data_IF_422041848210
#
_entry.id   IF_422041848210
#
_cell.length_a   1.000
_cell.length_b   1.000
_cell.length_c   1.000
_cell.angle_alpha   90.00
_cell.angle_beta   90.00
_cell.angle_gamma   90.00
#
_symmetry.space_group_name_H-M   'P 1'
#
loop_
_entity.id
_entity.type
_entity.pdbx_description
1 polymer ?
#
# COMPACT_ATOMS: atom_id res chain seq x y z
N UNK A 1 18.18 -17.75 -5.35
CA UNK A 1 17.93 -19.27 -5.49
C UNK A 1 18.45 -19.75 -4.77
N UNK A 2 18.20 -20.79 -3.57
CA UNK A 2 19.01 -21.66 -3.07
C UNK A 2 19.54 -22.92 -4.29
N UNK A 3 20.56 -23.10 -4.47
CA UNK A 3 20.87 -24.08 -5.23
C UNK A 3 21.79 -25.24 -4.00
N UNK A 4 20.66 -26.44 -4.42
CA UNK A 4 20.72 -27.67 -3.98
C UNK A 4 19.99 -28.70 -4.76
N UNK A 5 20.87 -30.23 -5.01
CA UNK A 5 20.56 -31.21 -5.18
C UNK A 5 19.20 -31.38 -5.23
N UNK A 6 18.28 -31.25 -5.72
CA UNK A 6 16.49 -31.48 -5.77
C UNK A 6 16.49 -32.85 -6.50
N UNK A 7 15.71 -33.98 -5.78
CA UNK A 7 15.22 -35.38 -5.64
C UNK A 7 14.16 -35.16 -6.62
N UNK A 8 13.29 -34.06 -6.20
CA UNK A 8 12.06 -33.74 -6.99
C UNK A 8 12.27 -32.06 -7.10
N UNK A 9 11.45 -31.81 -8.34
CA UNK A 9 11.22 -30.17 -8.55
C UNK A 9 10.29 -29.69 -7.62
N UNK A 10 9.48 -29.96 -7.04
CA UNK A 10 8.73 -29.61 -5.79
C UNK A 10 9.54 -29.56 -4.71
N UNK A 11 10.23 -30.24 -4.15
CA UNK A 11 11.45 -30.33 -3.22
C UNK A 11 12.13 -28.43 -3.08
N UNK A 12 11.27 -27.98 -1.59
CA UNK A 12 12.27 -26.98 -0.95
C UNK A 12 12.65 -27.30 0.18
N UNK A 13 13.85 -26.13 0.71
CA UNK A 13 14.91 -26.47 1.65
C UNK A 13 13.77 -25.89 3.23
N UNK A 14 14.23 -26.72 3.70
CA UNK A 14 13.41 -26.70 5.24
C UNK A 14 14.28 -26.24 6.20
N UNK A 15 16.03 -26.58 6.32
CA UNK A 15 16.97 -26.47 7.19
C UNK A 15 18.21 -26.52 6.15
N UNK A 16 18.82 -25.37 6.41
CA UNK A 16 20.27 -25.47 5.81
C UNK A 16 21.70 -26.10 6.57
N UNK A 17 21.85 -27.36 6.40
CA UNK A 17 23.05 -27.79 7.18
C UNK A 17 24.44 -26.89 7.05
N UNK A 18 24.82 -26.84 5.98
CA UNK A 18 25.94 -25.88 6.22
C UNK A 18 25.50 -24.11 5.45
N UNK A 19 26.25 -23.59 6.40
CA UNK A 19 25.69 -21.65 5.50
C UNK A 19 27.02 -21.33 5.35
N UNK A 20 27.80 -20.42 4.59
CA UNK A 20 28.87 -19.31 4.94
C UNK A 20 28.51 -18.56 5.91
N UNK A 21 26.99 -18.38 6.59
CA UNK A 21 26.64 -17.28 7.40
C UNK A 21 27.85 -17.47 8.56
N UNK A 22 27.20 -16.15 9.29
CA UNK A 22 28.46 -16.20 10.84
C UNK A 22 27.74 -17.03 11.58
N UNK A 23 28.25 -17.47 12.06
CA UNK A 23 28.09 -18.33 13.34
C UNK A 23 26.76 -18.17 14.03
N UNK A 24 26.29 -16.85 14.48
CA UNK A 24 25.34 -16.25 15.28
C UNK A 24 24.19 -16.27 14.60
N UNK A 25 23.72 -16.65 12.97
CA UNK A 25 23.02 -17.17 12.20
C UNK A 25 22.78 -18.58 12.15
N UNK A 26 23.29 -18.85 12.89
CA UNK A 26 23.61 -20.63 12.93
C UNK A 26 22.84 -21.35 14.54
N UNK A 27 21.97 -22.34 14.26
CA UNK A 27 21.72 -22.83 15.40
C UNK A 27 21.16 -24.30 15.60
N UNK A 28 21.60 -24.58 16.73
CA UNK A 28 21.46 -26.35 17.15
C UNK A 28 20.18 -26.92 17.04
N UNK A 29 20.32 -28.13 16.11
CA UNK A 29 18.78 -28.99 15.67
C UNK A 29 19.39 -30.40 15.58
N UNK A 30 18.78 -30.82 15.84
CA UNK A 30 18.62 -32.92 15.98
C UNK A 30 19.48 -32.96 14.65
N UNK A 31 19.15 -32.54 13.53
CA UNK A 31 19.65 -33.41 12.27
C UNK A 31 20.88 -32.17 12.06
N UNK A 32 21.64 -31.68 12.82
CA UNK A 32 22.56 -30.73 12.54
C UNK A 32 22.46 -29.61 12.62
N UNK A 33 24.20 -28.50 12.94
CA UNK A 33 23.85 -27.03 13.15
C UNK A 33 23.98 -26.77 11.61
N UNK A 34 22.67 -25.62 12.00
CA UNK A 34 22.26 -24.34 10.20
C UNK A 34 21.68 -23.65 10.25
N UNK A 35 20.83 -23.24 9.46
CA UNK A 35 20.00 -22.16 9.65
C UNK A 35 18.06 -23.04 8.89
N UNK A 36 17.03 -22.34 9.24
CA UNK A 36 16.08 -22.14 8.63
C UNK A 36 16.11 -21.97 6.87
N UNK A 37 15.47 -22.75 6.06
CA UNK A 37 14.97 -22.26 4.97
C UNK A 37 13.94 -20.90 5.40
N UNK A 38 13.82 -19.80 4.00
CA UNK A 38 13.23 -19.27 4.21
C UNK A 38 11.89 -19.07 4.64
N UNK A 39 10.66 -20.86 3.71
CA UNK A 39 9.68 -20.36 3.78
C UNK A 39 9.22 -20.73 5.37
N UNK A 40 9.60 -21.72 6.16
CA UNK A 40 9.71 -22.07 6.85
C UNK A 40 10.02 -20.88 8.24
N UNK A 41 10.45 -20.06 8.28
CA UNK A 41 10.58 -18.51 9.01
C UNK A 41 9.21 -18.33 8.99
N UNK A 42 8.63 -18.02 8.51
CA UNK A 42 7.37 -17.40 8.16
C UNK A 42 6.01 -18.31 8.45
N UNK A 43 5.91 -19.44 8.29
CA UNK A 43 5.34 -20.46 8.93
C UNK A 43 5.51 -20.72 10.59
N UNK A 44 6.52 -20.60 10.80
CA UNK A 44 6.23 -20.59 12.15
C UNK A 44 6.24 -19.70 12.79
N UNK A 45 6.77 -18.23 12.64
CA UNK A 45 6.59 -16.76 13.34
C UNK A 45 5.22 -16.79 12.87
N UNK A 46 4.29 -16.72 11.79
CA UNK A 46 2.68 -16.78 12.08
C UNK A 46 1.95 -17.76 12.80
N UNK A 47 2.22 -19.23 13.50
CA UNK A 47 1.96 -19.95 14.13
C UNK A 47 1.99 -19.13 15.63
N UNK A 48 3.34 -18.82 15.90
CA UNK A 48 3.46 -18.11 16.81
C UNK A 48 2.64 -17.28 17.77
N UNK A 49 2.43 -16.48 16.53
CA UNK A 49 2.20 -14.97 16.95
C UNK A 49 0.25 -15.25 16.42
N UNK A 50 0.23 -15.25 15.84
CA UNK A 50 -1.28 -15.59 14.60
C UNK A 50 -2.04 -16.80 15.06
N UNK A 51 -1.59 -18.28 15.75
CA UNK A 51 -2.16 -19.74 15.47
C UNK A 51 -1.88 -20.15 14.52
N UNK A 52 -2.82 -21.41 14.69
CA UNK A 52 -2.41 -22.65 13.14
C UNK A 52 -3.41 -21.72 11.71
N UNK A 53 -3.96 -21.60 12.57
CA UNK A 53 -5.40 -20.43 11.12
C UNK A 53 -5.01 -19.09 11.83
N UNK A 54 -5.38 -18.03 10.62
CA UNK A 54 -5.65 -17.05 10.92
C UNK A 54 -6.16 -16.43 9.61
N UNK A 55 -7.37 -14.97 9.93
CA UNK A 55 -8.08 -14.54 8.68
C UNK A 55 -7.14 -14.23 7.31
N UNK A 56 -5.94 -13.39 7.50
CA UNK A 56 -5.43 -12.48 6.78
C UNK A 56 -3.85 -12.88 6.30
N UNK A 57 -3.36 -13.43 5.40
CA UNK A 57 -2.00 -13.36 4.45
C UNK A 57 -2.02 -12.73 2.86
N UNK A 58 -1.43 -11.97 3.55
CA UNK A 58 -0.71 -11.28 1.77
C UNK A 58 0.61 -10.80 1.81
N UNK A 59 0.89 -10.27 0.36
CA UNK A 59 2.16 -10.07 -0.22
C UNK A 59 2.25 -9.89 -1.10
N UNK A 60 3.58 -9.74 -1.82
CA UNK A 60 3.46 -9.29 -3.59
C UNK A 60 3.11 -10.55 -4.67
N UNK A 61 2.28 -10.08 -5.31
CA UNK A 61 2.25 -11.21 -6.25
C UNK A 61 3.42 -12.12 -6.65
N UNK A 62 4.85 -11.59 -6.57
CA UNK A 62 6.08 -12.61 -6.35
C UNK A 62 6.15 -13.60 -5.35
N UNK A 63 5.19 -13.51 -4.39
CA UNK A 63 5.39 -14.58 -3.50
C UNK A 63 4.63 -15.44 -3.46
N UNK A 64 3.17 -15.31 -4.40
CA UNK A 64 2.15 -16.72 -4.49
C UNK A 64 3.08 -17.94 -4.75
N UNK A 65 3.63 -17.94 -5.93
CA UNK A 65 4.66 -19.31 -5.98
C UNK A 65 5.83 -18.60 -5.88
N UNK A 66 7.43 -19.47 -5.34
CA UNK A 66 7.07 -20.42 -4.80
C UNK A 66 6.68 -20.26 -3.06
N UNK A 67 6.80 -19.16 -2.81
CA UNK A 67 6.90 -18.90 -1.28
C UNK A 67 5.55 -19.24 -0.37
N UNK A 68 4.50 -18.38 -0.67
CA UNK A 68 3.16 -19.05 0.26
C UNK A 68 2.44 -19.97 -0.28
N UNK A 69 3.04 -20.47 -1.66
CA UNK A 69 2.58 -22.22 -1.51
C UNK A 69 3.63 -23.28 -0.72
N UNK A 70 4.33 -22.85 -0.44
CA UNK A 70 5.48 -23.64 0.38
C UNK A 70 5.08 -23.06 1.93
N UNK A 71 4.32 -22.32 2.27
CA UNK A 71 4.20 -21.63 3.60
C UNK A 71 2.65 -22.50 4.09
N UNK A 72 1.83 -22.35 3.02
CA UNK A 72 0.58 -23.36 3.00
C UNK A 72 0.87 -25.16 3.28
N UNK A 73 1.73 -25.46 2.23
CA UNK A 73 2.25 -26.98 2.26
C UNK A 73 2.90 -27.36 3.53
N UNK A 74 3.76 -26.42 4.25
CA UNK A 74 4.52 -26.48 5.26
C UNK A 74 3.34 -26.68 7.04
N UNK A 75 2.41 -25.38 7.07
CA UNK A 75 1.86 -25.60 7.64
C UNK A 75 0.10 -26.19 7.90
N UNK A 76 -0.22 -26.79 6.83
CA UNK A 76 -1.63 -27.78 6.69
C UNK A 76 -0.96 -28.84 7.12
N UNK A 77 0.43 -29.54 6.91
CA UNK A 77 0.78 -30.59 6.94
C UNK A 77 1.56 -30.89 8.43
N UNK A 78 1.68 -29.74 9.00
CA UNK A 78 2.33 -29.56 10.37
C UNK A 78 0.81 -29.50 11.36
N UNK A 79 -0.27 -29.05 11.00
CA UNK A 79 -1.57 -28.73 11.72
C UNK A 79 -2.63 -29.70 11.40
N UNK A 80 -2.34 -30.77 10.98
CA UNK A 80 -3.59 -32.10 10.26
C UNK A 80 -4.29 -31.28 9.49
N UNK A 81 -3.69 -30.85 8.42
CA UNK A 81 -4.17 -29.86 7.42
C UNK A 81 -5.82 -29.32 7.69
N UNK A 82 -5.31 -28.24 8.97
CA UNK A 82 -6.34 -27.14 9.23
C UNK A 82 -5.68 -25.81 8.17
N UNK A 83 -6.52 -25.49 7.29
CA UNK A 83 -6.68 -24.09 6.21
C UNK A 83 -5.19 -22.88 7.39
N UNK A 84 -4.44 -22.60 6.67
CA UNK A 84 -3.45 -21.87 6.74
C UNK A 84 -3.46 -20.30 7.23
N UNK A 85 -4.35 -20.00 6.12
CA UNK A 85 -5.10 -18.69 5.99
C UNK A 85 -6.48 -18.85 5.52
N UNK A 86 -7.51 -17.78 5.76
CA UNK A 86 -8.25 -18.10 5.02
C UNK A 86 -8.59 -17.22 4.01
N UNK A 87 -8.02 -15.62 4.26
CA UNK A 87 -8.15 -14.55 2.47
C UNK A 87 -6.71 -14.34 2.16
N UNK A 88 -6.25 -14.34 1.44
CA UNK A 88 -5.24 -14.20 0.59
C UNK A 88 -5.19 -13.04 -0.44
N UNK A 89 -4.37 -11.73 0.18
CA UNK A 89 -4.15 -10.86 -0.17
C UNK A 89 -2.51 -10.68 -1.36
N UNK A 90 -3.04 -9.96 -2.37
CA UNK A 90 -1.74 -9.83 -2.93
C UNK A 90 -1.38 -8.92 -4.42
N UNK A 91 -0.51 -7.99 -4.01
CA UNK A 91 -0.30 -6.80 -4.45
C UNK A 91 0.74 -6.86 -6.00
N UNK A 92 0.11 -6.02 -7.19
CA UNK A 92 0.62 -5.92 -8.02
C UNK A 92 2.39 -5.14 -7.66
N UNK A 93 3.50 -4.83 -8.39
CA UNK A 93 4.42 -4.44 -8.32
C UNK A 93 4.59 -2.72 -8.59
N UNK A 94 5.53 -2.15 -7.59
CA UNK A 94 5.88 -0.74 -7.73
C UNK A 94 7.38 -0.94 -9.03
N UNK A 95 6.77 -0.44 -10.17
CA UNK A 95 8.03 -0.20 -11.48
C UNK A 95 8.79 0.84 -10.98
N UNK A 96 9.97 1.34 -11.42
CA UNK A 96 10.25 2.45 -11.47
C UNK A 96 11.26 2.58 -12.87
N UNK A 97 11.01 3.35 -14.05
CA UNK A 97 11.55 3.47 -15.16
C UNK A 97 11.67 2.19 -15.55
N UNK A 98 10.42 1.59 -15.62
CA UNK A 98 9.95 0.07 -16.86
C UNK A 98 10.76 -1.01 -15.67
N UNK A 99 11.24 -0.96 -14.69
CA UNK A 99 11.71 -2.15 -13.71
C UNK A 99 11.65 -2.27 -12.40
N UNK A 100 11.23 -3.64 -12.05
CA UNK A 100 10.99 -3.71 -10.69
C UNK A 100 11.81 -3.15 -9.52
N UNK A 101 11.41 -2.14 -8.52
CA UNK A 101 12.20 -1.74 -7.13
C UNK A 101 13.11 -2.93 -6.92
N UNK A 102 14.35 -2.70 -6.88
CA UNK A 102 15.08 -4.03 -6.27
C UNK A 102 16.32 -3.23 -5.11
N UNK A 103 17.20 -3.88 -4.09
CA UNK A 103 18.51 -3.52 -3.75
C UNK A 103 19.22 -3.54 -4.51
N UNK A 104 19.26 -4.70 -5.43
CA UNK A 104 20.62 -5.12 -6.41
C UNK A 104 20.40 -3.52 -7.41
N UNK A 105 19.27 -3.17 -7.77
CA UNK A 105 18.90 -2.53 -8.80
C UNK A 105 19.86 -1.15 -8.17
N UNK A 106 19.87 -0.85 -6.96
CA UNK A 106 19.47 0.48 -6.53
C UNK A 106 19.19 1.88 -6.50
N UNK A 107 17.79 1.27 -7.00
CA UNK A 107 16.32 2.17 -7.17
C UNK A 107 15.16 2.44 -6.18
N UNK A 108 16.05 1.98 -5.06
CA UNK A 108 14.85 2.20 -3.94
C UNK A 108 14.72 3.46 -3.40
N UNK A 109 13.63 3.68 -3.54
CA UNK A 109 12.64 5.10 -2.51
C UNK A 109 12.24 4.85 -1.14
N UNK A 110 12.76 5.05 -0.09
CA UNK A 110 12.46 5.70 0.80
C UNK A 110 11.18 6.00 1.21
N UNK A 111 10.25 5.52 1.57
CA UNK A 111 8.92 6.73 2.01
C UNK A 111 9.56 7.79 3.03
N UNK A 112 10.21 7.88 4.14
CA UNK A 112 11.12 8.79 5.18
C UNK A 112 11.85 9.56 4.20
N UNK A 113 12.03 9.40 3.10
CA UNK A 113 13.12 10.14 1.98
C UNK A 113 11.97 11.06 1.64
N UNK A 114 10.68 10.18 0.84
CA UNK A 114 9.66 10.90 0.27
C UNK A 114 8.77 12.33 0.61
N UNK A 115 8.65 11.79 1.97
CA UNK A 115 7.90 12.69 2.86
C UNK A 115 8.34 13.61 3.02
N UNK A 116 9.47 13.77 3.03
CA UNK A 116 10.24 15.26 3.20
C UNK A 116 10.41 16.03 1.84
N UNK A 117 10.09 15.76 0.24
CA UNK A 117 10.35 16.12 -0.55
C UNK A 117 8.90 16.24 -1.08
N UNK A 118 7.73 15.86 -0.74
CA UNK A 118 7.18 15.85 -1.36
C UNK A 118 5.17 15.69 -0.16
N UNK A 119 4.45 16.67 -0.47
CA UNK A 119 3.24 16.53 0.09
C UNK A 119 2.71 14.94 0.52
N UNK A 120 2.52 14.42 1.85
CA UNK A 120 2.24 13.21 2.10
C UNK A 120 0.91 12.54 1.55
N UNK A 121 0.04 13.48 1.27
CA UNK A 121 -1.29 12.91 1.12
C UNK A 121 -1.15 12.80 -0.80
N UNK A 122 -0.18 13.40 -1.29
CA UNK A 122 0.25 13.21 -2.92
C UNK A 122 0.41 11.67 -3.41
N UNK A 123 1.71 11.31 -2.14
CA UNK A 123 2.41 9.96 -2.15
C UNK A 123 1.07 8.99 -1.69
N UNK A 124 0.21 9.21 -0.95
CA UNK A 124 -0.93 8.28 -0.64
C UNK A 124 -2.04 8.63 -2.13
N UNK A 125 -2.29 9.69 -2.55
CA UNK A 125 -3.10 9.62 -3.66
C UNK A 125 -2.51 8.82 -5.04
N UNK A 126 -1.06 9.16 -5.17
CA UNK A 126 -0.32 8.44 -6.06
C UNK A 126 0.07 6.59 -6.00
N UNK A 127 -0.37 6.23 -4.71
CA UNK A 127 -0.54 5.07 -4.74
C UNK A 127 -1.38 4.41 -4.46
N UNK A 128 -2.90 4.89 -4.38
CA UNK A 128 -4.21 4.81 -4.71
C UNK A 128 -4.78 4.94 -5.97
N UNK A 129 -4.32 5.64 -7.19
CA UNK A 129 -4.27 5.68 -7.96
C UNK A 129 -4.34 4.66 -9.25
N UNK A 130 -3.53 3.32 -8.67
CA UNK A 130 -3.74 1.33 -9.49
C UNK A 130 -4.56 0.70 -8.34
N UNK A 131 -5.22 0.13 -8.90
CA UNK A 131 -5.69 -1.13 -8.21
C UNK A 131 -4.64 -2.11 -7.83
N UNK A 132 -4.71 -2.34 -6.59
CA UNK A 132 -3.49 -2.97 -5.25
C UNK A 132 -3.01 -3.94 -6.11
N UNK A 133 -3.68 -4.85 -6.69
CA UNK A 133 -3.64 -5.92 -7.67
C UNK A 133 -2.26 -5.75 -8.75
N UNK A 134 -2.87 -4.30 -9.69
CA UNK A 134 -1.90 -4.07 -10.43
C UNK A 134 -0.82 -3.50 -10.71
N UNK A 135 0.53 -3.56 -11.32
CA UNK A 135 1.64 -2.87 -11.17
C UNK A 135 1.20 -1.62 -11.17
N UNK A 136 1.96 -0.89 -10.77
CA UNK A 136 2.23 0.80 -10.60
C UNK A 136 3.58 1.06 -10.67
N UNK A 137 3.66 2.02 -12.10
CA UNK A 137 4.50 3.08 -12.32
C UNK A 137 4.51 4.14 -11.45
N UNK A 138 6.00 3.70 -10.37
CA UNK A 138 6.00 5.14 -9.63
C UNK A 138 7.04 6.28 -10.45
N UNK A 139 6.87 7.25 -10.14
CA UNK A 139 7.65 8.19 -10.86
C UNK A 139 7.41 9.48 -10.37
N UNK A 140 8.22 10.60 -10.41
CA UNK A 140 7.99 11.71 -10.46
C UNK A 140 6.97 12.71 -10.46
N UNK A 141 6.94 12.17 -11.76
CA UNK A 141 5.96 12.83 -12.57
C UNK A 141 4.33 12.51 -12.10
N UNK A 142 3.96 10.92 -11.67
CA UNK A 142 2.91 10.42 -11.00
C UNK A 142 2.64 11.23 -9.78
N UNK A 143 3.54 12.10 -8.92
CA UNK A 143 3.46 12.24 -7.91
C UNK A 143 3.10 13.60 -8.00
N UNK A 144 3.63 14.82 -9.02
CA UNK A 144 3.21 15.76 -9.63
C UNK A 144 1.93 15.89 -9.79
N UNK A 145 1.25 15.09 -10.90
CA UNK A 145 0.00 14.55 -10.85
C UNK A 145 -1.27 14.33 -10.17
N UNK A 146 -0.38 13.81 -9.00
CA UNK A 146 -1.28 13.60 -7.46
C UNK A 146 -1.47 15.09 -6.96
N UNK A 147 -0.03 16.11 -6.96
CA UNK A 147 -0.46 16.97 -6.33
C UNK A 147 -1.15 18.26 -7.11
N UNK A 148 -1.39 18.68 -8.48
CA UNK A 148 -2.19 18.78 -8.97
C UNK A 148 -3.61 18.55 -9.24
N UNK A 149 -3.85 17.20 -9.05
CA UNK A 149 -4.97 16.83 -8.48
C UNK A 149 -5.60 17.04 -7.39
N UNK A 150 -5.10 16.79 -6.69
CA UNK A 150 -4.97 17.30 -4.64
C UNK A 150 -5.21 19.02 -4.68
N UNK A 151 -4.24 19.81 -5.55
CA UNK A 151 -4.36 20.56 -5.45
C UNK A 151 -5.61 21.58 -6.38
N UNK A 152 -6.55 20.70 -7.38
CA UNK A 152 -8.01 20.64 -7.76
C UNK A 152 -8.92 20.79 -6.59
N UNK A 153 -9.13 19.33 -5.97
CA UNK A 153 -10.03 19.13 -5.23
C UNK A 153 -9.93 20.00 -3.99
N UNK A 154 -8.57 20.62 -3.40
CA UNK A 154 -8.62 21.46 -2.19
C UNK A 154 -9.29 23.07 -2.74
N UNK A 155 -8.84 23.37 -3.88
CA UNK A 155 -9.43 24.57 -4.35
C UNK A 155 -11.04 24.31 -4.42
N UNK A 156 -11.10 23.41 -5.01
CA UNK A 156 -13.02 23.14 -4.87
C UNK A 156 -13.45 23.37 -2.92
N UNK A 157 -12.66 22.93 -2.28
CA UNK A 157 -13.11 22.65 -0.73
C UNK A 157 -13.14 24.35 -0.24
N UNK A 158 -11.83 25.05 -0.70
CA UNK A 158 -11.68 26.51 -0.49
C UNK A 158 -12.97 27.43 -1.53
N UNK A 159 -13.26 27.14 -2.53
CA UNK A 159 -14.95 27.53 -2.67
C UNK A 159 -15.84 26.89 -2.40
N UNK A 160 -15.95 26.04 -1.60
CA UNK A 160 -16.96 25.60 -0.96
C UNK A 160 -16.80 26.65 0.67
N UNK A 161 -15.87 27.40 1.22
CA UNK A 161 -15.61 27.14 2.63
C UNK A 161 -16.58 28.11 3.42
N UNK A 162 -18.15 28.43 2.62
CA UNK A 162 -19.04 29.41 2.92
C UNK A 162 -20.24 27.99 3.24
N UNK A 163 -20.10 26.84 3.22
CA UNK A 163 -20.86 25.52 3.44
C UNK A 163 -20.42 25.16 4.56
N UNK A 164 -21.04 25.35 5.46
CA UNK A 164 -21.16 24.07 6.51
C UNK A 164 -21.32 22.47 5.99
N UNK A 165 -20.45 21.47 6.16
CA UNK A 165 -20.90 20.26 6.17
C UNK A 165 -20.54 19.11 6.83
N UNK A 166 -20.87 18.36 7.65
CA UNK A 166 -20.11 17.21 8.17
C UNK A 166 -19.74 16.09 6.91
N UNK A 167 -18.31 15.26 7.28
CA UNK A 167 -17.68 14.12 6.25
C UNK A 167 -19.57 13.05 6.53
N UNK A 168 -19.78 12.38 5.02
CA UNK A 168 -20.70 11.69 5.01
C UNK A 168 -19.90 10.45 3.81
N UNK A 169 -19.96 9.69 4.37
CA UNK A 169 -19.63 7.91 3.50
C UNK A 169 -21.00 7.54 3.17
N UNK A 170 -20.65 7.85 1.08
CA UNK A 170 -22.47 7.26 0.81
C UNK A 170 -21.84 5.86 0.83
N UNK A 171 -23.42 5.17 0.36
CA UNK A 171 -23.29 3.98 0.13
C UNK A 171 -22.58 3.25 -1.47
N UNK A 172 -22.70 4.36 -2.49
CA UNK A 172 -22.05 4.43 -3.30
C UNK A 172 -20.28 4.31 -3.24
N UNK A 173 -19.84 4.84 -2.30
CA UNK A 173 -18.26 4.58 -2.10
C UNK A 173 -18.75 4.23 -1.37
N UNK A 174 -18.52 3.03 -0.67
CA UNK A 174 -18.95 1.76 0.38
C UNK A 174 -18.78 0.49 -0.79
N UNK A 175 -20.15 0.79 -1.08
CA UNK A 175 -20.06 -0.62 -2.42
C UNK A 175 -18.66 -0.83 -3.58
N UNK A 176 -17.87 0.92 -3.96
CA UNK A 176 -16.86 0.83 -5.11
C UNK A 176 -15.55 0.29 -3.93
N UNK A 177 -15.60 0.34 -2.77
CA UNK A 177 -14.41 0.01 -2.14
C UNK A 177 -14.85 -1.68 -1.70
N UNK A 178 -16.11 -2.00 -1.17
CA UNK A 178 -16.65 -3.55 -1.23
C UNK A 178 -16.07 -4.63 -2.32
N UNK A 179 -15.99 -3.99 -3.81
CA UNK A 179 -15.72 -4.80 -5.28
C UNK A 179 -13.58 -4.96 -5.22
N UNK A 180 -13.42 -5.45 -4.08
CA UNK A 180 -12.30 -5.47 -4.29
C UNK A 180 -11.35 -4.43 -3.94
N UNK A 181 -11.66 -3.56 -3.20
CA UNK A 181 -10.87 -1.79 -2.77
C UNK A 181 -10.97 -1.53 -4.35
N UNK A 182 -11.36 -1.34 -4.88
CA UNK A 182 -11.82 -0.23 -6.20
C UNK A 182 -11.15 1.06 -5.78
N UNK A 183 -9.95 1.48 -5.50
CA UNK A 183 -9.71 2.69 -5.18
C UNK A 183 -9.84 3.82 -6.37
N UNK A 184 -9.10 3.05 -8.02
CA UNK A 184 -9.01 4.00 -8.96
C UNK A 184 -10.61 4.51 -9.30
N UNK A 185 -11.76 3.39 -9.25
CA UNK A 185 -13.00 3.99 -9.06
C UNK A 185 -13.53 5.24 -8.15
N UNK A 186 -13.17 4.85 -6.96
CA UNK A 186 -13.61 5.82 -5.65
C UNK A 186 -12.30 7.37 -5.61
N UNK A 187 -11.42 7.26 -6.09
CA UNK A 187 -10.71 8.42 -7.35
C UNK A 187 -11.72 9.06 -8.11
N UNK A 188 -12.51 8.36 -9.04
CA UNK A 188 -12.71 8.77 -10.25
C UNK A 188 -13.76 9.97 -9.30
N UNK A 189 -15.01 8.82 -8.54
CA UNK A 189 -15.97 8.99 -7.55
C UNK A 189 -16.07 10.49 -7.44
N UNK A 190 -14.72 10.71 -6.56
CA UNK A 190 -14.06 12.03 -5.90
C UNK A 190 -14.28 12.96 -7.07
N UNK A 191 -13.62 12.81 -7.89
CA UNK A 191 -13.40 13.64 -8.97
C UNK A 191 -14.85 14.35 -9.15
N UNK A 192 -15.47 12.79 -9.38
CA UNK A 192 -16.89 13.65 -10.07
C UNK A 192 -17.66 14.77 -9.21
N UNK A 193 -17.59 14.22 -7.90
CA UNK A 193 -18.28 14.88 -6.61
C UNK A 193 -17.48 16.49 -6.61
N UNK A 194 -16.39 16.57 -6.92
CA UNK A 194 -16.06 17.60 -6.96
C UNK A 194 -16.37 18.82 -8.44
N UNK A 195 -16.24 18.55 -9.38
CA UNK A 195 -16.66 18.52 -10.50
C UNK A 195 -18.40 19.29 -10.54
N UNK A 196 -19.49 18.59 -9.93
CA UNK A 196 -20.23 18.94 -9.76
C UNK A 196 -20.75 19.86 -8.22
N UNK A 197 -20.09 19.76 -7.24
CA UNK A 197 -20.03 21.02 -6.62
C UNK A 197 -19.80 22.13 -6.85
N UNK A 198 -18.86 22.09 -7.90
CA UNK A 198 -17.99 23.55 -8.79
C UNK A 198 -19.31 24.21 -9.70
N UNK A 199 -20.16 23.15 -9.81
CA UNK A 199 -21.32 23.51 -10.95
C UNK A 199 -22.53 23.96 -10.24
N UNK A 200 -22.74 23.68 -9.13
CA UNK A 200 -24.10 23.64 -8.29
C UNK A 200 -23.87 25.05 -7.92
N UNK A 201 -25.10 25.57 -8.27
CA UNK A 201 -25.63 26.92 -7.52
C UNK A 201 -26.71 26.63 -6.28
N UNK A 202 -27.42 25.70 -6.65
CA UNK A 202 -28.16 25.20 -5.24
C UNK A 202 -27.27 25.07 -3.85
N UNK A 203 -27.60 25.75 -2.73
CA UNK A 203 -27.22 25.95 -1.33
C UNK A 203 -27.00 24.19 -1.14
N UNK A 204 -27.90 23.91 -0.92
CA UNK A 204 -28.74 22.51 0.05
C UNK A 204 -27.71 21.09 -1.19
N UNK A 205 -27.36 21.36 -2.60
CA UNK A 205 -26.92 20.52 -3.07
C UNK A 205 -25.48 20.79 -2.77
N UNK A 206 -24.93 21.74 -2.99
CA UNK A 206 -23.56 22.46 -2.44
C UNK A 206 -23.15 21.64 -1.20
N UNK A 207 -24.27 21.36 0.17
CA UNK A 207 -24.20 21.11 1.25
C UNK A 207 -23.92 20.11 1.26
N UNK A 208 -24.71 19.26 0.46
CA UNK A 208 -24.76 17.65 0.19
C UNK A 208 -23.20 16.88 -0.59
N UNK A 209 -23.13 17.65 -1.83
CA UNK A 209 -22.24 17.14 -2.39
C UNK A 209 -20.47 17.51 -1.78
N UNK A 210 -20.77 18.64 -1.33
CA UNK A 210 -19.70 18.76 -0.04
C UNK A 210 -19.13 17.78 0.94
N UNK A 211 -20.70 17.26 1.89
CA UNK A 211 -20.66 16.04 2.78
C UNK A 211 -20.27 15.13 2.22
N UNK A 212 -20.22 14.65 1.23
CA UNK A 212 -20.04 13.30 0.07
C UNK A 212 -18.70 13.31 -0.34
N UNK A 213 -18.31 14.54 -0.72
CA UNK A 213 -16.98 14.50 -1.25
C UNK A 213 -15.81 14.29 -0.33
N UNK A 214 -15.76 15.09 1.12
CA UNK A 214 -15.49 14.81 2.58
C UNK A 214 -15.11 13.45 2.61
N UNK A 215 -16.53 12.66 2.58
CA UNK A 215 -16.19 11.40 3.09
C UNK A 215 -15.70 10.33 2.21
N UNK A 216 -15.97 10.74 1.46
CA UNK A 216 -15.12 9.98 0.12
C UNK A 216 -13.68 10.08 0.85
N UNK A 217 -13.09 11.56 0.63
CA UNK A 217 -11.70 11.73 1.25
C UNK A 217 -11.24 10.93 2.45
N UNK A 218 -12.33 10.89 3.46
CA UNK A 218 -12.37 10.27 4.76
C UNK A 218 -12.07 8.65 4.12
N UNK A 219 -12.45 8.06 3.40
CA UNK A 219 -12.73 6.77 3.09
C UNK A 219 -11.64 6.64 2.29
N UNK A 220 -10.68 7.25 2.17
CA UNK A 220 -9.16 6.74 1.46
C UNK A 220 -7.96 7.43 2.42
N UNK A 221 -8.41 8.44 3.16
CA UNK A 221 -7.66 8.89 4.08
C UNK A 221 -7.08 10.32 3.08
N UNK A 222 -8.00 10.85 2.44
CA UNK A 222 -7.19 12.04 1.59
C UNK A 222 -8.84 13.23 2.21
N UNK A 223 -7.86 14.61 1.72
CA UNK A 223 -8.82 15.62 1.69
C UNK A 223 -9.00 15.55 3.30
N UNK A 224 -7.74 15.47 4.20
CA UNK A 224 -7.60 15.49 5.92
C UNK A 224 -7.26 16.69 6.10
N UNK A 225 -6.85 17.98 5.44
CA UNK A 225 -6.53 18.78 5.43
C UNK A 225 -7.11 20.24 5.23
N UNK A 226 -7.18 21.34 6.29
CA UNK A 226 -7.70 22.48 5.32
C UNK A 226 -7.09 23.07 4.09
N UNK A 227 -8.10 23.68 3.25
CA UNK A 227 -7.69 24.63 1.96
C UNK A 227 -6.41 25.32 2.10
N UNK A 228 -6.34 26.17 3.78
CA UNK A 228 -5.45 26.79 3.93
C UNK A 228 -4.20 26.23 4.12
N UNK A 229 -4.35 25.12 4.75
CA UNK A 229 -3.04 24.08 5.36
C UNK A 229 -2.44 23.35 4.22
N UNK A 230 -3.11 23.29 3.16
CA UNK A 230 -2.90 22.60 1.93
C UNK A 230 -1.97 23.52 1.14
N UNK A 231 -2.44 24.73 1.12
CA UNK A 231 -2.08 25.65 0.08
C UNK A 231 -0.60 26.45 0.81
N UNK A 232 -0.50 26.23 1.50
CA UNK A 232 0.38 27.10 2.65
C UNK A 232 1.56 26.39 2.71
N UNK A 233 1.56 24.96 2.07
CA UNK A 233 2.75 24.09 2.34
C UNK A 233 4.26 24.68 0.97
N UNK A 234 3.64 25.16 0.23
CA UNK A 234 4.83 25.50 -0.73
C UNK A 234 5.34 27.25 0.09
N UNK A 235 4.57 28.15 0.84
CA UNK A 235 5.45 29.14 1.28
C UNK A 235 6.21 29.25 2.06
N UNK A 236 6.39 27.78 2.97
CA UNK A 236 7.97 27.53 3.83
C UNK A 236 8.77 27.31 2.83
N UNK A 237 9.18 26.55 2.10
CA UNK A 237 10.23 26.66 1.11
C UNK A 237 11.03 27.74 0.55
N UNK A 238 10.09 28.52 0.59
CA UNK A 238 10.60 29.93 -0.24
C UNK A 238 11.21 30.86 0.57
N UNK A 239 10.74 30.66 2.25
CA UNK A 239 11.36 31.78 2.66
C UNK A 239 12.74 31.16 3.62
N UNK A 240 12.97 29.50 3.64
CA UNK A 240 14.14 29.03 4.25
C UNK A 240 15.40 29.23 3.28
N UNK A 241 14.87 29.50 1.51
CA UNK A 241 15.85 29.30 0.86
C UNK A 241 16.67 30.52 0.48
N UNK A 242 15.46 31.55 1.04
CA UNK A 242 16.05 33.07 1.17
C UNK A 242 16.89 33.97 2.52
N UNK A 243 16.82 32.82 3.47
CA UNK A 243 17.50 32.95 4.53
C UNK A 243 18.86 32.56 4.99
N UNK A 244 19.09 31.67 3.91
CA UNK A 244 20.54 30.91 3.39
C UNK A 244 21.36 30.97 2.76
N UNK A 245 21.13 32.61 1.30
CA UNK A 245 22.00 33.54 0.38
C UNK A 245 21.88 34.75 0.86
#
# INVERSE_FOLDING_TARGET
SDRYDKQDARDFVLWKLKSDEPKWAQWKAPFGPGRPGWHIECSAMSRKILGETFDIHGGGLDLVFPHHENEVAQSECAHGGRIFAHWWLHNGMLNFGGSKMAKSVGNIQRVHDLVREHPTEALRYALLSAHYRQPLEWSDALIEQSVRTLDRLYGTLRDLADVEAAAEITPGIEAILEDDLNTPQALAEIARLAAEARRSENAEERTTLKAHLLGAGMALGLLQQTPEAWFARGASNDDDARIQS
#
